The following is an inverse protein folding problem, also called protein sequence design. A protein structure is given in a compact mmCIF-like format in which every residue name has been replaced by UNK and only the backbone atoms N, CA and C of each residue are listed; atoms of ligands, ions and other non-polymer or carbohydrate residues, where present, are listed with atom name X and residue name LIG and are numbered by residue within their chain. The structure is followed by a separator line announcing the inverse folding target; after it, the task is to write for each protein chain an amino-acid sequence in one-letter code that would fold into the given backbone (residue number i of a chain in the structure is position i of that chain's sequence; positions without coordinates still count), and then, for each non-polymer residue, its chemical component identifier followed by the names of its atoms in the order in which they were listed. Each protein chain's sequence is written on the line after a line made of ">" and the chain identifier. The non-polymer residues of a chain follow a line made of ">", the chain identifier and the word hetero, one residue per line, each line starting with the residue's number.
data_IF_108845765521
#
_entry.id   IF_108845765521
#
_cell.length_a   1.000
_cell.length_b   1.000
_cell.length_c   1.000
_cell.angle_alpha   90.00
_cell.angle_beta   90.00
_cell.angle_gamma   90.00
#
_symmetry.space_group_name_H-M   'P 1'
#
loop_
_entity.id
_entity.type
_entity.pdbx_description
1 polymer ?
#
# COMPACT_ATOMS: atom_id res chain seq x y z
N UNK A 1 -19.24 -21.24 -4.46
CA UNK A 1 -17.57 -20.10 -4.17
C UNK A 1 -17.35 -20.32 -2.61
N UNK A 2 -16.26 -20.24 -2.37
CA UNK A 2 -15.47 -20.61 -1.23
C UNK A 2 -14.87 -18.84 -0.90
N UNK A 3 -15.10 -18.67 0.09
CA UNK A 3 -14.03 -17.44 0.76
C UNK A 3 -13.67 -17.44 1.97
N UNK A 4 -12.08 -16.99 1.91
CA UNK A 4 -10.90 -17.36 3.42
C UNK A 4 -11.55 -15.98 3.63
N UNK A 5 -11.63 -15.68 5.23
CA UNK A 5 -11.31 -14.36 6.16
C UNK A 5 -9.91 -14.16 6.28
N UNK A 6 -9.36 -14.00 6.49
CA UNK A 6 -8.31 -13.25 6.91
C UNK A 6 -8.11 -12.12 8.09
N UNK A 7 -8.33 -12.64 9.39
CA UNK A 7 -8.10 -11.36 10.34
C UNK A 7 -6.86 -11.06 10.35
N UNK A 8 -6.14 -9.80 10.72
CA UNK A 8 -5.24 -9.21 11.31
C UNK A 8 -5.29 -8.43 12.15
N UNK A 9 -6.81 -8.36 12.82
CA UNK A 9 -7.24 -7.26 13.76
C UNK A 9 -7.89 -6.13 13.63
N UNK A 10 -7.65 -4.75 14.13
CA UNK A 10 -8.01 -3.35 12.92
C UNK A 10 -9.25 -2.86 14.31
N UNK A 11 -9.97 -1.63 13.94
CA UNK A 11 -11.05 -1.01 14.52
C UNK A 11 -12.08 -1.50 13.84
N UNK A 12 -12.40 -2.97 12.91
CA UNK A 12 -13.90 -3.26 12.61
C UNK A 12 -13.97 -4.98 13.62
N UNK A 13 -12.84 -4.94 14.47
CA UNK A 13 -12.71 -6.28 15.64
C UNK A 13 -12.70 -5.55 16.71
N UNK A 14 -12.55 -4.34 16.80
CA UNK A 14 -12.30 -3.88 18.28
C UNK A 14 -13.97 -2.91 19.08
N UNK A 15 -14.19 -3.08 20.24
CA UNK A 15 -15.05 -2.77 20.68
C UNK A 15 -14.91 -1.39 21.70
N UNK A 16 -15.50 -1.20 22.36
CA UNK A 16 -15.52 0.31 23.13
C UNK A 16 -15.67 -0.01 24.51
N UNK A 17 -14.17 -0.41 25.10
CA UNK A 17 -13.33 0.09 26.62
C UNK A 17 -12.68 1.38 26.28
N UNK A 18 -11.61 1.65 27.21
CA UNK A 18 -11.01 3.16 27.69
C UNK A 18 -10.06 2.50 26.56
N UNK A 19 -9.16 1.88 25.76
CA UNK A 19 -8.78 1.16 24.89
C UNK A 19 -9.64 0.62 23.50
N UNK A 20 -9.30 0.88 21.74
CA UNK A 20 -10.11 0.49 21.08
C UNK A 20 -9.14 -1.02 20.62
N UNK A 21 -9.19 -1.56 21.96
CA UNK A 21 -8.67 -3.17 21.59
C UNK A 21 -9.11 -3.83 20.43
N UNK A 22 -8.57 -4.70 19.55
CA UNK A 22 -9.72 -5.90 18.94
C UNK A 22 -10.02 -7.00 20.17
N UNK A 23 -10.84 -7.11 20.03
CA UNK A 23 -11.71 -8.16 21.29
C UNK A 23 -12.84 -9.21 20.24
N UNK A 24 -13.48 -9.25 18.94
CA UNK A 24 -14.25 -9.55 18.24
C UNK A 24 -13.36 -10.98 17.34
N UNK A 25 -13.54 -11.97 17.08
CA UNK A 25 -13.08 -13.33 16.22
C UNK A 25 -13.82 -12.52 14.92
N UNK A 26 -13.32 -13.71 14.07
CA UNK A 26 -13.77 -13.21 12.48
C UNK A 26 -14.92 -14.19 12.05
N UNK A 27 -15.58 -14.96 12.70
CA UNK A 27 -16.79 -15.58 12.62
C UNK A 27 -18.24 -14.66 13.10
N UNK A 28 -16.95 -13.91 13.88
CA UNK A 28 -18.44 -13.31 14.92
C UNK A 28 -18.52 -11.83 14.06
N UNK A 29 -17.88 -11.07 13.33
CA UNK A 29 -17.89 -10.24 11.91
C UNK A 29 -18.85 -10.72 11.05
N UNK A 30 -18.69 -11.78 10.60
CA UNK A 30 -19.29 -12.81 10.06
C UNK A 30 -20.69 -13.25 9.89
N UNK A 31 -21.02 -13.24 11.81
CA UNK A 31 -22.35 -13.39 12.07
C UNK A 31 -23.28 -11.91 12.11
N UNK A 32 -22.65 -10.66 12.09
CA UNK A 32 -22.72 -9.71 12.31
C UNK A 32 -23.48 -9.08 10.58
N UNK A 33 -23.10 -9.80 9.85
CA UNK A 33 -23.76 -9.28 8.13
C UNK A 33 -24.80 -10.01 7.92
N UNK A 34 -25.85 -9.79 7.96
CA UNK A 34 -26.88 -10.20 7.28
C UNK A 34 -26.91 -10.72 5.95
N UNK A 35 -27.41 -11.87 5.40
CA UNK A 35 -27.17 -12.31 3.82
C UNK A 35 -25.72 -12.76 3.27
N UNK A 36 -24.66 -13.05 4.16
CA UNK A 36 -23.14 -13.14 3.67
C UNK A 36 -23.22 -14.68 3.30
N UNK A 37 -24.16 -15.90 4.60
CA UNK A 37 -23.97 -17.07 3.73
C UNK A 37 -24.72 -17.47 2.50
N UNK A 38 -25.49 -16.52 2.11
CA UNK A 38 -26.39 -16.74 0.61
C UNK A 38 -25.42 -16.65 -0.38
N UNK A 39 -24.80 -15.72 0.07
CA UNK A 39 -22.89 -15.09 -1.29
C UNK A 39 -22.06 -16.55 -1.17
N UNK A 40 -21.51 -16.87 -0.20
CA UNK A 40 -20.76 -17.43 -0.23
C UNK A 40 -20.61 -18.47 1.17
N UNK A 41 -19.83 -19.79 1.05
CA UNK A 41 -18.76 -20.32 2.27
C UNK A 41 -17.78 -19.68 2.82
N UNK A 42 -17.72 -19.66 4.71
CA UNK A 42 -16.58 -19.43 4.52
C UNK A 42 -15.77 -19.76 5.45
N UNK A 43 -14.11 -19.77 5.37
CA UNK A 43 -13.09 -20.28 6.60
C UNK A 43 -12.54 -18.98 7.35
N UNK A 44 -12.34 -18.95 8.42
CA UNK A 44 -11.76 -18.07 9.55
C UNK A 44 -10.38 -18.03 9.73
N UNK A 45 -9.25 -17.33 9.16
CA UNK A 45 -8.42 -17.69 9.89
C UNK A 45 -7.81 -16.31 10.53
N UNK A 46 -7.33 -16.12 11.66
CA UNK A 46 -6.36 -15.21 12.35
C UNK A 46 -4.92 -15.44 11.99
N UNK A 47 -4.59 -14.26 11.07
CA UNK A 47 -3.01 -14.15 10.54
C UNK A 47 -2.07 -13.11 12.03
N UNK A 48 -3.04 -12.05 12.41
CA UNK A 48 -2.72 -11.55 13.33
C UNK A 48 -3.75 -10.97 14.19
N UNK A 49 -3.47 -10.26 15.09
CA UNK A 49 -4.38 -9.23 16.33
C UNK A 49 -2.99 -8.20 16.66
N UNK A 50 -2.84 -7.15 15.59
CA UNK A 50 -2.05 -6.21 15.64
C UNK A 50 -2.86 -4.71 15.38
N UNK A 51 -2.33 -3.66 16.05
CA UNK A 51 -3.00 -2.37 15.88
C UNK A 51 -2.33 -1.91 14.25
N UNK A 52 -3.41 -1.42 13.28
CA UNK A 52 -3.43 -1.21 12.09
C UNK A 52 -1.95 -0.13 11.84
N UNK A 53 -1.24 0.37 12.93
CA UNK A 53 -0.49 1.45 12.77
C UNK A 53 1.05 0.96 12.86
N UNK A 54 0.75 -0.68 13.60
CA UNK A 54 2.08 -1.09 13.80
C UNK A 54 2.77 -2.90 12.99
N UNK A 55 2.34 -2.52 12.03
CA UNK A 55 2.78 -3.33 10.58
C UNK A 55 3.97 -3.44 10.61
N UNK A 56 4.63 -4.84 10.97
CA UNK A 56 6.33 -4.89 10.42
C UNK A 56 6.26 -5.34 9.12
N UNK A 57 7.47 -5.72 8.66
CA UNK A 57 7.83 -6.72 7.13
C UNK A 57 7.80 -7.73 7.63
N UNK A 58 8.18 -8.38 8.96
CA UNK A 58 7.80 -10.00 9.44
C UNK A 58 6.16 -10.35 9.08
N UNK A 59 5.29 -9.30 9.95
CA UNK A 59 4.13 -9.50 10.03
C UNK A 59 2.95 -9.27 8.44
N UNK A 60 3.58 -8.35 7.88
CA UNK A 60 2.96 -8.36 6.49
C UNK A 60 3.53 -10.04 5.44
N UNK A 61 5.14 -10.16 6.03
CA UNK A 61 5.41 -11.64 5.24
C UNK A 61 4.42 -12.83 5.91
N UNK A 62 3.93 -12.64 7.39
CA UNK A 62 3.54 -13.69 7.76
C UNK A 62 1.36 -13.38 6.86
N UNK A 63 1.37 -12.17 6.52
CA UNK A 63 0.18 -12.17 6.00
C UNK A 63 0.35 -12.82 4.37
N UNK A 64 1.33 -12.29 3.82
CA UNK A 64 1.46 -12.74 2.33
C UNK A 64 1.11 -14.54 2.12
N UNK A 65 2.10 -14.93 3.05
CA UNK A 65 2.29 -16.39 3.41
C UNK A 65 0.50 -16.68 3.45
N UNK A 66 0.04 -16.47 4.60
CA UNK A 66 -1.48 -16.42 4.66
C UNK A 66 -2.69 -16.74 3.56
N UNK A 67 -2.19 -15.70 2.83
CA UNK A 67 -3.07 -15.24 1.62
C UNK A 67 -2.74 -16.52 0.50
N UNK A 68 -1.55 -16.73 0.26
CA UNK A 68 -0.98 -18.16 -0.38
C UNK A 68 -1.54 -19.35 -0.47
N UNK A 69 -2.01 -19.67 1.26
CA UNK A 69 -2.22 -20.51 1.53
C UNK A 69 -3.80 -20.77 1.28
N UNK A 70 -4.59 -19.55 1.44
CA UNK A 70 -5.92 -19.33 1.62
C UNK A 70 -6.09 -19.07 -0.13
N UNK A 71 -5.39 -18.80 -0.82
CA UNK A 71 -5.42 -18.86 -2.51
C UNK A 71 -5.82 -20.15 -3.16
N UNK A 72 -5.14 -21.08 -2.59
CA UNK A 72 -5.25 -23.01 -2.93
C UNK A 72 -6.00 -23.19 -2.61
N UNK A 73 -6.94 -23.10 -1.60
CA UNK A 73 -8.16 -23.44 -1.23
C UNK A 73 -9.30 -22.82 -0.65
N UNK A 74 -9.59 -21.07 -1.30
CA UNK A 74 -10.34 -20.57 -1.60
C UNK A 74 -11.05 -20.04 -2.98
N UNK A 75 -12.38 -19.67 -3.86
CA UNK A 75 -11.74 -18.73 -4.82
C UNK A 75 -11.89 -17.68 -4.79
N UNK A 76 -11.55 -17.04 -3.09
CA UNK A 76 -11.56 -15.78 -3.38
C UNK A 76 -11.26 -15.45 -1.58
N UNK A 77 -10.64 -14.39 -1.15
CA UNK A 77 -9.86 -13.58 -0.01
C UNK A 77 -10.49 -12.24 0.69
N UNK A 78 -10.90 -12.67 1.70
CA UNK A 78 -11.35 -11.17 2.26
C UNK A 78 -10.19 -10.86 3.57
N UNK A 79 -9.54 -9.33 3.56
CA UNK A 79 -8.73 -9.62 4.41
C UNK A 79 -8.85 -8.13 5.27
N UNK A 80 -9.53 -8.69 6.69
CA UNK A 80 -9.95 -7.79 7.65
C UNK A 80 -8.27 -6.80 8.27
N UNK A 81 -8.21 -5.59 8.09
CA UNK A 81 -7.19 -4.37 8.35
C UNK A 81 -7.49 -4.02 9.14
N UNK A 82 -6.94 -2.64 9.69
CA UNK A 82 -6.29 -1.54 10.47
C UNK A 82 -5.87 -0.62 9.13
N UNK A 83 -6.82 0.46 9.69
CA UNK A 83 -7.22 1.25 8.57
C UNK A 83 -5.85 2.29 8.49
N UNK A 84 -4.99 2.25 9.34
CA UNK A 84 -3.68 3.18 9.19
C UNK A 84 -2.69 2.65 7.79
N UNK A 85 -2.60 1.45 8.02
CA UNK A 85 -1.28 1.04 7.15
C UNK A 85 -2.30 -0.52 5.77
N UNK A 86 -3.48 0.11 5.60
CA UNK A 86 -4.35 -0.83 5.00
C UNK A 86 -3.68 -0.70 3.93
N UNK A 87 -4.37 0.29 3.12
CA UNK A 87 -3.39 0.77 1.93
C UNK A 87 -2.34 0.52 1.38
N UNK A 88 -0.82 0.15 2.26
CA UNK A 88 0.60 -0.01 2.59
C UNK A 88 0.32 -1.48 2.41
N UNK A 89 -0.39 -2.58 3.24
CA UNK A 89 -0.33 -3.88 3.23
C UNK A 89 -1.08 -4.39 2.13
N UNK A 90 -2.39 -4.03 1.68
CA UNK A 90 -2.41 -4.00 0.31
C UNK A 90 -1.64 -3.80 -0.91
N UNK A 91 -0.94 -3.07 -1.10
CA UNK A 91 -0.22 -2.86 -1.93
C UNK A 91 1.09 -3.58 -2.12
N UNK A 92 1.93 -4.04 -0.89
CA UNK A 92 2.66 -4.93 -0.51
C UNK A 92 2.39 -6.66 -1.20
N UNK A 93 1.47 -6.81 -0.71
CA UNK A 93 1.03 -7.87 -1.39
C UNK A 93 0.55 -8.22 -2.86
N UNK A 94 -0.16 -7.14 -3.22
CA UNK A 94 -0.44 -6.93 -5.13
C UNK A 94 0.98 -6.98 -5.30
N UNK A 95 1.92 -6.49 -5.04
CA UNK A 95 3.10 -6.52 -5.65
C UNK A 95 4.19 -7.44 -5.39
N UNK A 96 3.89 -8.40 -4.34
CA UNK A 96 4.83 -9.63 -4.07
C UNK A 96 3.98 -10.81 -4.14
N UNK A 97 3.11 -10.93 -4.75
CA UNK A 97 2.29 -12.03 -5.21
C UNK A 97 1.42 -11.88 -6.57
N UNK A 98 1.31 -13.65 -6.99
CA UNK A 98 0.71 -13.33 -8.75
C UNK A 98 -0.56 -14.87 -7.71
N UNK A 99 -1.59 -13.97 -7.88
CA UNK A 99 -2.96 -14.92 -7.32
C UNK A 99 -3.83 -14.90 -8.34
N UNK A 100 -4.41 -16.57 -8.72
CA UNK A 100 -5.47 -16.40 -10.04
C UNK A 100 -6.91 -16.19 -8.73
N UNK A 101 -6.94 -15.63 -7.76
CA UNK A 101 -7.83 -15.55 -7.02
C UNK A 101 -8.19 -13.83 -6.42
N UNK A 102 -8.94 -13.35 -6.45
CA UNK A 102 -8.84 -11.91 -5.98
C UNK A 102 -8.96 -11.65 -4.16
N UNK A 103 -8.56 -10.85 -3.98
CA UNK A 103 -8.09 -10.47 -2.82
C UNK A 103 -8.56 -9.38 -2.43
N UNK A 104 -9.80 -8.83 -1.30
CA UNK A 104 -9.90 -7.52 -1.12
C UNK A 104 -9.70 -7.59 0.88
N UNK A 105 -8.98 -6.09 0.65
CA UNK A 105 -8.95 -5.48 1.51
C UNK A 105 -10.00 -4.47 2.29
N UNK A 106 -10.52 -4.58 3.75
CA UNK A 106 -11.43 -4.17 4.02
C UNK A 106 -11.40 -3.90 5.56
N UNK A 107 -12.39 -3.07 6.34
CA UNK A 107 -12.07 -2.68 8.04
C UNK A 107 -13.19 -1.75 8.18
N UNK A 108 -12.77 -0.79 9.40
CA UNK A 108 -13.65 -0.04 9.84
C UNK A 108 -12.78 1.71 10.04
N UNK A 109 -13.77 2.25 10.33
CA UNK A 109 -13.30 3.71 10.29
C UNK A 109 -13.85 3.89 12.42
N UNK A 110 -14.90 2.97 12.36
CA UNK A 110 -15.99 2.87 13.89
C UNK A 110 -16.24 1.32 14.32
N UNK A 111 -15.28 1.33 15.54
CA UNK A 111 -15.81 0.24 16.96
C UNK A 111 -17.33 -0.67 16.44
N UNK A 112 -16.47 -1.91 16.18
CA UNK A 112 -17.88 -3.14 16.39
C UNK A 112 -18.82 -2.16 16.76
N UNK A 113 -19.07 -2.23 17.75
CA UNK A 113 -20.19 -2.13 18.80
C UNK A 113 -20.81 -0.55 18.55
N UNK A 114 -19.83 0.62 18.06
CA UNK A 114 -20.45 1.71 17.95
C UNK A 114 -21.69 1.68 17.14
N UNK A 115 -22.59 2.77 17.22
CA UNK A 115 -23.94 3.21 16.74
C UNK A 115 -23.55 3.81 15.18
N UNK A 116 -23.76 3.21 13.89
CA UNK A 116 -23.65 3.39 12.86
C UNK A 116 -22.07 3.04 12.10
N UNK A 117 -21.68 2.05 12.88
CA UNK A 117 -20.44 1.08 12.73
C UNK A 117 -20.49 0.74 10.71
N UNK A 118 -19.59 0.87 10.30
CA UNK A 118 -19.12 1.04 8.83
C UNK A 118 -18.70 -0.33 8.60
N UNK A 119 -18.49 -1.08 9.43
CA UNK A 119 -17.86 -2.59 8.86
C UNK A 119 -18.45 -3.68 8.92
N UNK A 120 -19.72 -3.64 9.32
CA UNK A 120 -20.49 -5.10 8.44
C UNK A 120 -21.02 -4.51 7.08
N UNK A 121 -21.42 -3.34 6.66
CA UNK A 121 -21.59 -2.95 5.20
C UNK A 121 -19.93 -2.94 4.20
N UNK A 122 -18.38 -2.50 5.11
CA UNK A 122 -17.55 -2.79 4.36
C UNK A 122 -17.16 -3.72 4.05
N UNK A 123 -17.64 -4.84 4.76
CA UNK A 123 -17.00 -6.63 4.66
C UNK A 123 -18.34 -6.72 3.98
N UNK A 124 -19.25 -6.93 3.86
CA UNK A 124 -20.78 -7.14 2.75
C UNK A 124 -19.95 -6.86 1.55
N UNK A 125 -19.56 -5.57 1.53
CA UNK A 125 -19.20 -4.95 -0.01
C UNK A 125 -17.50 -5.87 -0.30
N UNK A 126 -16.70 -6.35 0.64
CA UNK A 126 -15.62 -6.71 0.36
C UNK A 126 -15.55 -8.48 -0.53
N UNK A 127 -16.69 -8.70 0.35
CA UNK A 127 -17.12 -10.30 -0.13
C UNK A 127 -17.58 -10.70 -1.31
N UNK A 128 -18.95 -9.24 -1.62
CA UNK A 128 -19.28 -8.99 -2.80
C UNK A 128 -18.36 -8.82 -3.91
N UNK A 129 -17.30 -8.12 -3.63
CA UNK A 129 -15.92 -7.85 -4.52
C UNK A 129 -15.43 -9.34 -5.26
N UNK A 130 -14.91 -10.24 -3.94
CA UNK A 130 -14.47 -11.03 -4.42
C UNK A 130 -15.46 -11.96 -4.83
N UNK A 131 -16.40 -12.26 -4.94
CA UNK A 131 -17.58 -12.80 -5.40
C UNK A 131 -18.40 -12.97 -6.75
N UNK A 132 -17.95 -11.99 -7.26
CA UNK A 132 -18.11 -11.35 -8.51
C UNK A 132 -17.44 -11.38 -9.76
N UNK A 133 -18.21 -12.03 -10.59
CA UNK A 133 -17.56 -12.93 -11.80
C UNK A 133 -17.20 -12.38 -13.14
N UNK A 134 -16.96 -11.24 -12.39
CA UNK A 134 -15.61 -9.99 -13.29
C UNK A 134 -14.70 -9.30 -12.50
N UNK A 135 -14.20 -10.19 -11.49
CA UNK A 135 -13.15 -10.14 -10.61
C UNK A 135 -12.68 -11.30 -10.30
N UNK A 136 -11.60 -11.95 -11.21
CA UNK A 136 -10.92 -12.92 -11.14
C UNK A 136 -9.48 -12.67 -10.28
N UNK A 137 -8.90 -11.83 -10.32
CA UNK A 137 -7.53 -11.80 -10.19
C UNK A 137 -7.38 -10.39 -9.05
N UNK A 138 -6.18 -9.90 -8.46
CA UNK A 138 -5.70 -8.53 -7.94
C UNK A 138 -5.97 -8.41 -6.63
N UNK A 139 -5.55 -7.53 -5.93
CA UNK A 139 -5.46 -6.76 -4.96
C UNK A 139 -6.35 -5.52 -5.23
N UNK A 140 -7.44 -5.47 -4.23
CA UNK A 140 -8.20 -3.96 -4.23
C UNK A 140 -8.34 -3.84 -2.60
N UNK A 141 -9.01 -2.53 -2.12
CA UNK A 141 -9.41 -2.58 -1.17
C UNK A 141 -10.52 -1.58 -1.13
N UNK A 142 -11.50 -2.52 -0.32
CA UNK A 142 -12.89 -1.82 -0.16
C UNK A 142 -13.72 -1.67 0.69
N UNK A 143 -14.26 -0.04 0.61
CA UNK A 143 -14.58 0.68 1.76
C UNK A 143 -15.53 1.89 1.25
N UNK A 144 -16.87 1.87 2.04
CA UNK A 144 -17.55 2.95 1.09
C UNK A 144 -18.33 2.60 0.24
N UNK A 145 -18.72 1.16 0.03
CA UNK A 145 -19.20 0.67 -1.71
C UNK A 145 -18.33 1.05 -2.43
N UNK A 146 -16.71 1.59 -2.33
CA UNK A 146 -16.06 1.76 -3.22
C UNK A 146 -14.89 0.47 -3.31
N UNK A 147 -14.43 0.08 -4.94
CA UNK A 147 -13.64 -1.06 -4.97
C UNK A 147 -12.69 -0.09 -5.88
N UNK A 148 -10.96 0.11 -4.61
CA UNK A 148 -9.89 0.56 -4.98
C UNK A 148 -9.23 -0.58 -5.86
N UNK A 149 -8.00 -0.32 -6.65
CA UNK A 149 -7.15 -1.14 -6.53
C UNK A 149 -6.12 -0.58 -5.75
N UNK A 150 -5.04 -1.77 -5.36
CA UNK A 150 -4.30 -1.83 -4.32
C UNK A 150 -3.16 -0.58 -4.92
N UNK A 151 -3.00 -0.13 -6.10
CA UNK A 151 -1.92 0.86 -6.85
C UNK A 151 -2.33 2.00 -6.33
N UNK A 152 -2.92 2.26 -6.59
CA UNK A 152 -3.88 3.56 -6.46
C UNK A 152 -4.50 4.09 -5.37
N UNK A 153 -4.79 3.16 -4.30
CA UNK A 153 -5.91 3.49 -3.21
C UNK A 153 -4.18 3.90 -2.13
N UNK A 154 -5.42 5.16 -1.17
CA UNK A 154 -4.50 5.79 -0.43
C UNK A 154 -5.63 6.10 0.74
N UNK A 155 -5.60 6.65 1.83
CA UNK A 155 -6.30 6.61 3.20
C UNK A 155 -6.42 8.58 3.18
N UNK A 156 -7.11 8.98 2.48
CA UNK A 156 -7.32 10.51 2.25
C UNK A 156 -7.82 11.13 3.83
N UNK A 157 -7.98 10.34 4.37
CA UNK A 157 -8.69 11.08 5.77
C UNK A 157 -8.78 10.62 7.20
N UNK A 158 -8.27 11.22 8.32
CA UNK A 158 -7.98 10.50 9.62
C UNK A 158 -9.10 9.82 10.05
N UNK A 159 -10.68 10.41 10.06
CA UNK A 159 -11.88 9.86 10.64
C UNK A 159 -13.08 9.87 9.77
N UNK A 160 -13.33 9.89 8.67
CA UNK A 160 -14.76 10.05 7.70
C UNK A 160 -14.55 8.38 7.27
N UNK A 161 -15.75 8.15 7.28
CA UNK A 161 -16.06 7.02 6.66
C UNK A 161 -15.82 6.34 5.06
N UNK A 162 -15.59 8.07 4.04
CA UNK A 162 -15.00 7.75 2.64
C UNK A 162 -13.75 8.15 3.20
N UNK A 163 -13.04 7.37 3.37
CA UNK A 163 -11.71 7.84 3.99
C UNK A 163 -10.62 7.48 2.50
N UNK A 164 -10.38 6.05 2.08
CA UNK A 164 -9.95 5.65 0.78
C UNK A 164 -10.17 6.43 0.00
N UNK A 165 -9.52 6.64 -0.88
CA UNK A 165 -9.94 7.08 -2.49
C UNK A 165 -8.27 6.83 -3.75
N UNK A 166 -8.86 6.97 -4.67
CA UNK A 166 -7.87 7.02 -5.98
C UNK A 166 -7.54 7.80 -6.78
N UNK A 167 -6.77 9.31 -6.19
CA UNK A 167 -7.02 10.41 -6.29
C UNK A 167 -6.65 10.17 -8.10
N UNK A 168 -5.68 9.97 -8.78
CA UNK A 168 -5.23 9.74 -10.20
C UNK A 168 -5.74 9.35 -10.68
N UNK A 169 -6.79 8.13 -10.64
CA UNK A 169 -7.33 6.85 -11.65
C UNK A 169 -8.63 6.96 -11.33
N UNK A 170 -9.14 7.38 -10.37
CA UNK A 170 -10.57 7.25 -9.33
C UNK A 170 -10.74 5.34 -9.26
N UNK A 171 -11.42 4.77 -8.25
CA UNK A 171 -11.81 3.59 -7.89
C UNK A 171 -12.29 2.82 -9.36
N UNK A 172 -11.89 1.22 -9.42
CA UNK A 172 -12.61 0.27 -10.21
C UNK A 172 -13.65 0.08 -10.24
N UNK A 173 -14.42 0.15 -9.67
CA UNK A 173 -15.95 0.27 -9.27
C UNK A 173 -16.55 0.64 -8.08
N UNK A 174 -17.79 0.67 -8.52
CA UNK A 174 -19.15 1.05 -6.77
C UNK A 174 -20.28 0.13 -7.17
N UNK A 175 -20.58 -0.13 -5.42
CA UNK A 175 -21.74 -1.05 -5.48
C UNK A 175 -23.11 0.12 -5.15
N UNK A 176 -23.58 0.18 -6.26
CA UNK A 176 -25.19 0.73 -6.06
C UNK A 176 -26.09 0.07 -5.77
N UNK A 177 -27.73 0.39 -5.52
CA UNK A 177 -28.63 0.01 -5.52
C UNK A 177 -28.85 -0.98 -6.64
N UNK A 178 -28.32 -0.39 -7.75
CA UNK A 178 -28.63 -1.65 -9.13
C UNK A 178 -27.74 -2.90 -9.19
N UNK A 179 -26.82 -2.68 -8.31
CA UNK A 179 -25.71 -3.55 -8.32
C UNK A 179 -24.09 -3.43 -8.29
N UNK A 180 -23.52 -4.27 -8.78
CA UNK A 180 -21.86 -3.32 -9.16
C UNK A 180 -21.65 -2.86 -10.46
N UNK A 181 -21.34 -1.37 -10.70
CA UNK A 181 -20.86 -0.80 -11.54
C UNK A 181 -19.09 -0.34 -11.49
N UNK A 182 -18.95 -1.20 -12.55
CA UNK A 182 -17.48 -1.21 -13.11
C UNK A 182 -17.10 0.11 -14.02
N UNK A 183 -16.01 0.82 -13.76
CA UNK A 183 -15.44 1.91 -14.22
C UNK A 183 -14.43 1.46 -15.09
N UNK A 184 -13.41 0.69 -14.27
CA UNK A 184 -12.32 -0.12 -15.16
C UNK A 184 -12.15 -1.18 -15.27
N UNK A 185 -11.34 -1.93 -15.76
CA UNK A 185 -10.88 -3.61 -15.96
C UNK A 185 -10.22 -3.96 -14.16
N UNK A 186 -11.28 -4.83 -14.13
CA UNK A 186 -10.58 -5.79 -12.92
C UNK A 186 -9.36 -6.43 -12.79
N UNK A 187 -7.90 -5.93 -12.52
CA UNK A 187 -6.97 -6.78 -12.57
C UNK A 187 -5.88 -6.21 -11.57
N UNK A 188 -4.57 -6.69 -11.13
CA UNK A 188 -3.62 -6.28 -10.46
C UNK A 188 -3.29 -4.96 -11.39
N UNK A 189 -2.57 -3.98 -11.01
CA UNK A 189 -2.45 -2.96 -11.79
C UNK A 189 -0.88 -2.64 -11.40
N UNK A 190 -0.29 -3.03 -10.31
CA UNK A 190 1.60 -3.59 -9.51
C UNK A 190 1.91 -4.50 -10.75
N UNK A 191 3.20 -4.28 -11.21
CA UNK A 191 4.34 -5.24 -11.34
C UNK A 191 3.96 -6.27 -10.32
N UNK A 192 4.50 -7.56 -10.85
CA UNK A 192 4.71 -8.89 -9.54
C UNK A 192 6.16 -8.92 -9.19
N UNK A 193 6.27 -9.25 -8.04
CA UNK A 193 7.02 -9.80 -7.43
C UNK A 193 7.58 -10.92 -6.42
N UNK A 194 6.91 -11.85 -7.00
CA UNK A 194 6.53 -12.81 -6.14
C UNK A 194 7.66 -14.02 -5.84
N UNK A 195 9.04 -13.70 -6.08
CA UNK A 195 10.05 -14.35 -5.93
C UNK A 195 10.51 -13.46 -4.53
N UNK A 196 10.10 -12.58 -4.10
CA UNK A 196 10.19 -11.70 -2.91
C UNK A 196 9.75 -12.17 -1.56
N UNK A 197 10.49 -13.26 -0.80
CA UNK A 197 9.45 -13.71 0.22
C UNK A 197 9.82 -13.20 1.49
N UNK A 198 11.40 -12.57 1.53
CA UNK A 198 11.75 -11.28 2.75
C UNK A 198 12.25 -10.13 2.70
N UNK A 199 11.59 -8.82 3.20
CA UNK A 199 12.18 -7.67 2.91
C UNK A 199 12.88 -6.83 4.22
N UNK A 200 14.38 -6.80 4.30
CA UNK A 200 15.34 -5.93 5.02
C UNK A 200 15.46 -5.11 4.92
N UNK A 201 15.66 -4.18 4.02
CA UNK A 201 16.16 -3.51 3.43
C UNK A 201 15.10 -2.63 4.57
N UNK A 202 16.41 -1.22 5.01
CA UNK A 202 16.47 -0.15 5.52
C UNK A 202 15.89 1.26 4.65
N UNK A 203 14.88 1.54 4.33
CA UNK A 203 14.65 2.78 3.18
C UNK A 203 13.74 3.88 4.05
N UNK A 204 14.52 4.70 4.71
CA UNK A 204 13.52 6.10 5.44
C UNK A 204 12.98 6.92 3.98
N UNK A 205 12.21 7.88 4.57
CA UNK A 205 11.68 8.60 3.95
C UNK A 205 11.50 9.88 4.36
N UNK A 206 12.20 10.76 3.79
CA UNK A 206 12.61 12.47 4.19
C UNK A 206 11.70 13.00 3.42
N UNK A 207 11.05 14.30 3.95
CA UNK A 207 10.22 15.12 3.75
C UNK A 207 11.07 16.28 3.03
N UNK A 208 10.82 16.89 1.82
CA UNK A 208 11.56 18.07 1.51
C UNK A 208 10.21 19.35 1.58
N UNK A 209 10.98 20.19 2.05
CA UNK A 209 10.10 21.59 2.72
C UNK A 209 10.73 23.09 2.49
N UNK A 210 10.35 24.04 3.03
CA UNK A 210 10.89 25.12 3.47
C UNK A 210 11.88 25.04 4.23
N UNK A 211 12.78 25.37 3.94
CA UNK A 211 14.35 25.37 4.98
C UNK A 211 14.86 24.10 4.60
N UNK A 212 14.47 23.16 4.76
CA UNK A 212 15.10 21.54 5.01
C UNK A 212 16.63 21.52 4.02
N UNK A 213 17.14 21.15 4.94
CA UNK A 213 18.69 21.10 5.18
C UNK A 213 18.96 19.56 4.22
N UNK A 214 20.28 19.39 4.41
CA UNK A 214 20.91 18.23 4.06
C UNK A 214 21.38 17.12 4.97
N UNK A 215 21.77 17.74 6.25
CA UNK A 215 22.52 16.89 7.63
C UNK A 215 21.68 15.60 7.77
N UNK A 216 19.99 15.71 8.36
CA UNK A 216 19.35 14.65 8.26
C UNK A 216 20.04 13.25 7.18
N UNK A 217 20.16 13.37 6.21
CA UNK A 217 20.28 12.48 4.91
C UNK A 217 22.17 12.55 4.78
N UNK A 218 22.78 13.47 4.93
CA UNK A 218 24.20 12.96 5.14
C UNK A 218 24.68 12.08 6.76
N UNK A 219 23.58 12.01 7.59
CA UNK A 219 24.04 11.36 8.89
C UNK A 219 24.02 9.99 8.18
N UNK A 220 22.98 9.50 7.15
CA UNK A 220 22.46 7.91 7.12
C UNK A 220 23.93 7.80 6.37
N UNK A 221 24.34 8.51 5.86
CA UNK A 221 25.80 7.84 4.65
C UNK A 221 26.95 7.95 5.50
N UNK A 222 26.96 8.54 6.44
CA UNK A 222 28.40 9.51 6.97
C UNK A 222 29.02 8.68 8.11
N UNK A 223 29.24 7.52 8.30
CA UNK A 223 29.22 6.32 8.97
C UNK A 223 30.32 5.84 9.06
N UNK A 224 31.52 6.08 9.46
CA UNK A 224 32.77 4.83 9.54
C UNK A 224 32.47 3.31 9.77
N UNK A 225 31.85 3.13 10.11
CA UNK A 225 31.18 1.72 9.88
C UNK A 225 30.44 1.02 7.92
N UNK A 226 30.25 2.08 7.04
CA UNK A 226 29.04 2.30 6.28
C UNK A 226 28.17 2.41 6.47
N UNK A 227 27.28 2.56 5.12
CA UNK A 227 26.12 2.98 5.47
C UNK A 227 24.85 2.84 5.96
N UNK A 228 23.94 3.16 7.30
CA UNK A 228 23.09 2.61 7.65
C UNK A 228 21.96 2.37 7.00
N UNK A 229 21.67 2.74 5.84
CA UNK A 229 20.53 2.12 4.63
C UNK A 229 20.95 1.92 3.37
N UNK A 230 20.09 0.82 2.74
CA UNK A 230 19.95 0.55 1.59
C UNK A 230 19.70 1.76 0.48
N UNK A 231 18.13 2.32 0.63
CA UNK A 231 18.09 3.16 -0.31
C UNK A 231 17.15 4.39 0.47
N UNK A 232 16.73 5.39 0.06
CA UNK A 232 16.17 6.67 0.50
C UNK A 232 15.23 7.34 -0.44
N UNK A 233 14.25 7.35 -0.05
CA UNK A 233 12.99 7.79 -0.41
C UNK A 233 12.86 9.67 0.05
N UNK A 234 12.81 10.53 -1.25
CA UNK A 234 12.65 11.69 -0.98
C UNK A 234 11.18 12.55 -1.56
N UNK A 235 10.43 13.04 -0.43
CA UNK A 235 9.11 13.33 -0.82
C UNK A 235 9.67 15.33 -0.55
N UNK A 236 9.56 15.19 -1.98
CA UNK A 236 10.50 16.62 -2.75
C UNK A 236 8.80 16.99 -2.81
N UNK A 237 8.87 18.48 -3.30
CA UNK A 237 7.84 19.54 -3.41
C UNK A 237 7.65 19.78 -5.03
N UNK A 238 6.04 20.24 -5.40
CA UNK A 238 5.89 19.84 -6.67
C UNK A 238 6.31 18.99 -7.63
N UNK A 239 6.51 18.97 -8.76
CA UNK A 239 7.25 18.06 -9.14
C UNK A 239 8.14 16.87 -8.77
N UNK A 240 8.62 17.35 -7.77
CA UNK A 240 9.48 16.40 -7.28
C UNK A 240 10.93 17.08 -6.81
N UNK A 241 10.51 18.80 -6.58
CA UNK A 241 12.08 19.72 -6.46
C UNK A 241 12.56 19.46 -4.80
N UNK A 242 13.77 19.56 -4.73
CA UNK A 242 14.46 19.82 -3.10
C UNK A 242 14.82 21.17 -3.13
N UNK A 243 15.43 21.34 -1.32
CA UNK A 243 16.15 22.64 -1.45
C UNK A 243 17.37 22.22 -2.11
N UNK A 244 18.13 23.27 -2.42
CA UNK A 244 19.54 22.98 -2.76
C UNK A 244 20.40 22.32 -1.99
N UNK A 245 20.15 22.91 -0.66
CA UNK A 245 20.87 22.05 0.53
C UNK A 245 20.44 20.13 0.50
N UNK A 246 19.72 20.33 0.23
CA UNK A 246 19.02 18.43 0.85
C UNK A 246 19.59 18.04 -1.11
N UNK A 247 19.53 18.41 -2.63
CA UNK A 247 20.13 18.33 -3.36
C UNK A 247 21.37 17.91 -3.69
N UNK A 248 22.28 18.83 -2.32
CA UNK A 248 24.08 18.35 -2.69
C UNK A 248 24.04 17.01 -1.22
N UNK A 249 23.02 17.06 -0.66
CA UNK A 249 23.12 15.50 0.36
C UNK A 249 22.78 14.80 -0.23
N UNK A 250 21.81 14.40 -1.43
CA UNK A 250 20.95 13.28 -2.34
C UNK A 250 22.60 13.34 -3.32
N UNK A 251 22.98 14.41 -3.96
CA UNK A 251 24.41 14.19 -4.51
C UNK A 251 25.86 12.71 -3.90
N UNK A 252 25.36 13.35 -2.83
CA UNK A 252 26.74 12.55 -1.36
C UNK A 252 26.08 11.00 -1.56
N UNK A 253 24.58 10.83 -0.91
CA UNK A 253 24.08 9.37 -1.12
C UNK A 253 24.18 8.96 -2.32
N UNK A 254 23.90 9.36 -3.72
CA UNK A 254 24.00 8.71 -5.23
C UNK A 254 25.74 7.94 -5.10
N UNK A 255 26.45 9.40 -4.65
CA UNK A 255 28.08 8.63 -4.74
C UNK A 255 28.58 7.49 -4.04
N UNK A 256 27.91 7.78 -3.06
CA UNK A 256 28.14 6.24 -1.99
C UNK A 256 27.19 4.91 -2.65
N UNK A 257 26.68 5.18 -4.16
CA UNK A 257 26.05 3.64 -4.14
C UNK A 257 24.52 3.70 -3.91
N UNK A 258 24.25 4.16 -2.88
CA UNK A 258 22.35 4.33 -1.73
C UNK A 258 21.57 5.08 -3.16
N UNK A 259 20.45 4.16 -4.01
CA UNK A 259 19.33 4.42 -4.72
C UNK A 259 18.75 5.44 -3.76
N UNK A 260 18.37 6.70 -4.46
CA UNK A 260 17.32 7.79 -3.90
C UNK A 260 16.23 7.89 -5.33
N UNK A 261 15.08 7.48 -4.55
CA UNK A 261 13.73 7.64 -5.23
C UNK A 261 13.10 9.36 -4.56
N UNK A 262 13.28 9.96 -5.93
CA UNK A 262 12.62 11.37 -5.92
C UNK A 262 10.66 11.19 -6.06
N UNK A 263 10.13 10.96 -4.67
CA UNK A 263 8.35 11.37 -4.76
C UNK A 263 8.12 12.22 -4.68
N UNK A 264 6.39 12.65 -4.71
CA UNK A 264 6.15 14.48 -4.46
C UNK A 264 5.35 14.31 -3.26
N UNK A 265 6.00 15.31 -2.22
CA UNK A 265 4.24 15.33 -1.04
C UNK A 265 3.32 15.93 -0.90
N UNK A 266 3.34 16.26 -2.62
CA UNK A 266 1.55 16.91 -2.85
C UNK A 266 0.81 15.70 -2.91
N UNK A 267 -0.39 15.93 -2.48
CA UNK A 267 -1.51 14.79 -2.60
C UNK A 267 -1.56 13.64 -3.80
N UNK A 268 -1.08 14.64 -4.97
CA UNK A 268 -1.70 14.21 -6.15
C UNK A 268 -0.52 14.77 -6.97
N UNK A 269 -0.52 13.63 -8.37
CA UNK A 269 0.62 14.00 -9.21
C UNK A 269 1.80 13.37 -9.79
N UNK A 270 2.02 13.07 -10.92
CA UNK A 270 3.50 12.97 -11.24
C UNK A 270 4.93 14.07 -11.13
N UNK A 271 5.89 13.08 -10.64
CA UNK A 271 6.74 14.02 -10.39
C UNK A 271 7.62 13.66 -11.98
N UNK A 272 8.39 15.11 -12.42
CA UNK A 272 9.07 15.36 -13.31
C UNK A 272 9.90 16.21 -13.16
N UNK A 273 11.31 15.64 -14.11
CA UNK A 273 12.44 16.54 -14.11
C UNK A 273 12.44 17.68 -14.95
N UNK A 274 11.95 18.84 -14.76
CA UNK A 274 11.54 19.70 -15.47
C UNK A 274 12.39 21.37 -15.37
N UNK A 275 13.04 21.52 -13.70
CA UNK A 275 13.45 22.74 -13.52
C UNK A 275 14.82 22.15 -13.11
N UNK A 276 15.73 23.29 -13.53
CA UNK A 276 17.66 23.12 -13.40
C UNK A 276 17.93 23.89 -11.88
N UNK A 277 18.83 24.58 -11.86
CA UNK A 277 19.54 24.73 -10.71
C UNK A 277 19.59 23.72 -9.37
N UNK A 278 20.27 24.42 -8.27
CA UNK A 278 20.57 23.35 -7.08
C UNK A 278 19.41 22.73 -6.53
N UNK A 279 18.33 21.55 -6.05
CA UNK A 279 17.13 20.80 -6.07
C UNK A 279 16.08 21.19 -7.61
N UNK A 280 16.52 21.63 -8.32
CA UNK A 280 15.93 21.26 -9.19
C UNK A 280 15.59 19.67 -9.77
N UNK A 281 14.64 19.28 -10.33
CA UNK A 281 14.51 17.65 -10.70
C UNK A 281 15.19 17.14 -12.26
N UNK A 282 15.91 18.32 -12.73
CA UNK A 282 16.86 18.26 -14.37
C UNK A 282 18.49 18.04 -13.64
N UNK A 283 18.74 18.35 -12.35
CA UNK A 283 20.50 18.49 -11.39
C UNK A 283 19.85 16.93 -11.02
N UNK A 284 18.61 16.65 -10.11
CA UNK A 284 18.30 15.57 -9.39
C UNK A 284 18.68 14.19 -10.24
N UNK A 285 17.99 14.54 -12.09
CA UNK A 285 18.14 13.25 -12.58
C UNK A 285 19.58 12.96 -13.13
N UNK A 286 20.71 14.55 -13.48
CA UNK A 286 22.40 14.00 -13.69
C UNK A 286 23.09 13.17 -12.71
N UNK A 287 21.96 12.95 -11.29
CA UNK A 287 22.70 12.10 -9.99
C UNK A 287 22.35 10.65 -10.36
N UNK A 288 21.51 9.97 -11.15
CA UNK A 288 20.84 8.85 -11.39
C UNK A 288 19.66 8.59 -10.28
N UNK A 289 18.52 9.78 -9.77
CA UNK A 289 17.71 9.32 -8.76
C UNK A 289 16.57 8.62 -9.72
N UNK A 290 16.06 8.00 -9.06
CA UNK A 290 15.02 7.31 -9.55
C UNK A 290 13.31 7.84 -9.38
N UNK A 291 12.37 7.85 -10.27
CA UNK A 291 11.56 8.54 -10.26
C UNK A 291 10.30 7.63 -9.73
N UNK A 292 9.53 8.48 -8.93
CA UNK A 292 8.39 7.36 -8.43
C UNK A 292 7.28 7.73 -8.87
N UNK A 293 7.13 8.86 -10.35
CA UNK A 293 6.07 8.86 -10.81
C UNK A 293 5.06 9.74 -10.27
N UNK A 294 3.66 9.12 -10.38
CA UNK A 294 2.83 9.33 -9.43
C UNK A 294 2.40 8.40 -7.69
N UNK A 295 3.27 7.41 -7.45
CA UNK A 295 3.52 7.22 -6.53
C UNK A 295 3.52 7.87 -5.23
N UNK A 296 2.88 7.81 -4.00
CA UNK A 296 2.82 8.63 -2.60
C UNK A 296 4.45 8.45 -2.33
N UNK A 297 5.13 9.03 -1.47
CA UNK A 297 6.32 8.83 -0.81
C UNK A 297 6.25 7.54 -0.38
N UNK A 298 5.36 7.18 0.52
CA UNK A 298 5.24 5.56 1.31
C UNK A 298 4.76 4.46 0.13
N UNK A 299 4.49 4.69 -1.32
CA UNK A 299 4.16 3.10 -1.51
C UNK A 299 5.83 3.49 -2.58
N UNK A 300 6.15 4.06 -2.52
CA UNK A 300 7.68 4.59 -3.26
C UNK A 300 8.58 4.15 -2.19
N UNK A 301 9.01 3.91 -0.98
CA UNK A 301 9.36 3.35 -0.08
C UNK A 301 9.47 1.72 -0.22
N UNK A 302 7.90 1.02 -0.02
CA UNK A 302 7.38 -0.22 -0.20
C UNK A 302 8.05 -0.79 -1.36
N UNK A 303 8.17 -0.20 -2.54
CA UNK A 303 8.54 -0.43 -4.00
C UNK A 303 10.10 -0.75 -3.66
N UNK A 304 10.39 0.10 -3.50
CA UNK A 304 12.12 0.01 -3.61
C UNK A 304 12.81 -0.88 -2.71
N UNK A 305 11.51 -0.85 -1.48
CA UNK A 305 11.96 -2.42 -0.48
C UNK A 305 12.11 -3.77 -0.93
N UNK A 306 10.87 -3.86 -2.13
CA UNK A 306 10.93 -4.67 -3.04
C UNK A 306 11.73 -5.08 -3.90
N UNK A 307 12.02 -3.98 -4.30
CA UNK A 307 13.33 -3.61 -5.77
C UNK A 307 14.56 -4.02 -5.02
N UNK A 308 14.74 -3.73 -3.84
CA UNK A 308 16.39 -4.07 -3.14
C UNK A 308 16.30 -5.59 -2.91
N UNK A 309 14.90 -5.67 -2.29
CA UNK A 309 15.00 -7.50 -1.85
C UNK A 309 15.22 -8.57 -3.30
N UNK A 310 15.04 -8.01 -4.23
CA UNK A 310 15.29 -8.84 -5.60
C UNK A 310 16.45 -9.57 -5.83
N UNK A 311 17.19 -10.55 -6.51
CA UNK A 311 18.09 -11.20 -6.61
C UNK A 311 18.85 -10.26 -7.68
N UNK A 312 19.98 -10.07 -6.74
CA UNK A 312 21.18 -8.77 -8.06
C UNK A 312 22.16 -8.16 -7.07
N UNK A 313 23.03 -7.83 -7.67
CA UNK A 313 23.88 -6.69 -6.90
C UNK A 313 23.32 -5.29 -7.04
N UNK A 314 22.42 -4.55 -6.07
CA UNK A 314 21.92 -3.29 -6.32
C UNK A 314 20.66 -3.36 -6.19
N UNK A 315 19.92 -1.65 -6.58
CA UNK A 315 18.20 -1.96 -6.69
C UNK A 315 17.65 -2.93 -8.16
N UNK A 316 16.46 -3.19 -8.83
CA UNK A 316 16.20 -3.37 -9.24
C UNK A 316 15.12 -2.31 -10.09
N UNK A 317 15.78 -1.54 -11.01
CA UNK A 317 15.26 -0.27 -11.65
C UNK A 317 14.36 -0.72 -12.39
N UNK A 318 14.61 -1.92 -13.13
CA UNK A 318 13.46 -2.59 -14.33
C UNK A 318 12.35 -2.45 -13.75
N UNK A 319 12.02 -3.60 -12.68
CA UNK A 319 10.83 -3.36 -11.82
C UNK A 319 10.58 -2.24 -10.89
N UNK A 320 11.29 -1.87 -10.29
CA UNK A 320 10.87 -0.16 -9.74
C UNK A 320 10.16 0.67 -10.82
N UNK A 321 10.97 1.06 -11.84
CA UNK A 321 10.13 1.62 -12.86
C UNK A 321 8.69 0.99 -13.38
N UNK A 322 8.92 -0.39 -13.64
CA UNK A 322 7.59 -1.14 -14.42
C UNK A 322 5.94 -0.09 -13.08
N UNK A 323 5.26 0.27 -14.69
CA UNK A 323 4.14 0.75 -13.87
C UNK A 323 4.04 2.44 -13.97
N UNK A 324 5.27 2.59 -13.44
CA UNK A 324 5.24 4.33 -12.95
C UNK A 324 5.50 5.31 -14.34
N UNK A 325 5.69 4.56 -15.85
CA UNK A 325 5.76 5.21 -17.05
C UNK A 325 5.25 4.15 -18.16
N UNK A 326 4.76 5.02 -18.95
CA UNK A 326 4.72 4.00 -20.45
C UNK A 326 5.79 3.93 -21.19
N UNK A 327 6.57 2.44 -21.37
CA UNK A 327 7.43 2.30 -21.74
C UNK A 327 7.59 3.43 -23.47
N UNK A 328 8.68 4.25 -23.45
CA UNK A 328 8.75 4.98 -24.42
C UNK A 328 8.91 6.15 -24.93
N UNK A 329 8.19 6.91 -23.51
CA UNK A 329 7.80 8.49 -22.94
C UNK A 329 9.12 8.73 -22.31
#
# INVERSE_FOLDING_TARGET
>A
MHVTVLSTGGTIASTGGDSKTPTKAGEELLDAVPGLSELASFSVDRVASVSGFDVTWERAAALRAATERAAAESDGIVVTHGTDTMAESAYLLDLTTDLDVPVAFTGAQRPFDQVGTDGPPNLLSAVRTVSHERVDDGTYLVFDDEVHAAWDVVKRHTSALSTFDSPERGPVGEFTPAGFRLFRETRSYSGSAPDVDEIEAEVPVLTSGLGVGGDALCRVVDLDDGPFVDGVVVAGTGLGNTTGALCGAIEEVRKAGIPVVIASRCHEGATAPLYGGDGGGTTLEEFGVLWAGDLPAWKARIKLAVALAREGEGVDEAFFEAGLREPGQ
#
